data_IF_624074892148
#
_entry.id   IF_624074892148
#
_cell.length_a   1.000
_cell.length_b   1.000
_cell.length_c   1.000
_cell.angle_alpha   90.00
_cell.angle_beta   90.00
_cell.angle_gamma   90.00
#
_symmetry.space_group_name_H-M   'P 1'
#
loop_
_entity.id
_entity.type
_entity.pdbx_description
1 polymer ?
#
# COMPACT_ATOMS: atom_id res chain seq x y z
N UNK A 1 -30.37 5.38 28.04
CA UNK A 1 -29.37 5.50 26.99
C UNK A 1 -29.08 4.45 25.63
N UNK A 2 -29.39 3.27 26.34
CA UNK A 2 -29.45 2.47 24.69
C UNK A 2 -30.38 2.65 23.51
N UNK A 3 -31.41 3.11 23.81
CA UNK A 3 -32.28 4.18 22.30
C UNK A 3 -31.05 4.94 22.04
N UNK A 4 -30.51 5.88 22.61
CA UNK A 4 -29.44 6.72 22.15
C UNK A 4 -28.73 5.91 21.70
N UNK A 5 -27.97 4.97 21.80
CA UNK A 5 -26.72 3.81 21.41
C UNK A 5 -27.48 3.78 19.82
N UNK A 6 -28.55 3.08 20.48
CA UNK A 6 -29.08 2.56 18.42
C UNK A 6 -29.36 3.71 17.32
N UNK A 7 -30.08 5.32 18.15
CA UNK A 7 -30.32 5.93 17.41
C UNK A 7 -29.32 6.72 16.75
N UNK A 8 -28.18 6.88 17.64
CA UNK A 8 -26.57 7.45 16.89
C UNK A 8 -26.07 6.56 15.61
N UNK A 9 -26.37 5.25 15.74
CA UNK A 9 -26.33 4.66 14.30
C UNK A 9 -27.43 4.88 13.09
N UNK A 10 -28.40 5.04 13.37
CA UNK A 10 -29.33 5.28 12.47
C UNK A 10 -29.86 6.66 11.75
N UNK A 11 -30.52 7.58 12.49
CA UNK A 11 -31.03 8.66 12.03
C UNK A 11 -30.03 10.03 12.59
N UNK A 12 -28.60 9.79 13.44
CA UNK A 12 -28.17 10.92 14.04
C UNK A 12 -28.66 11.50 15.21
N UNK A 13 -28.09 12.11 16.12
CA UNK A 13 -28.16 12.58 17.63
C UNK A 13 -28.04 13.91 17.65
N UNK A 14 -28.94 14.96 18.23
CA UNK A 14 -28.59 15.80 18.64
C UNK A 14 -27.58 16.41 18.94
N UNK A 15 -26.73 17.45 19.08
CA UNK A 15 -25.41 17.54 19.61
C UNK A 15 -25.19 17.31 21.30
N UNK A 16 -26.70 17.35 22.00
CA UNK A 16 -26.56 17.31 23.32
C UNK A 16 -26.96 15.96 23.25
N UNK A 17 -27.26 15.16 23.06
CA UNK A 17 -27.65 13.48 22.90
C UNK A 17 -26.71 12.71 22.62
N UNK A 18 -25.53 13.19 21.55
CA UNK A 18 -24.16 13.17 20.99
C UNK A 18 -23.26 13.40 22.50
N UNK A 19 -22.93 14.24 23.27
CA UNK A 19 -22.26 14.20 24.30
C UNK A 19 -22.95 13.53 25.20
N UNK A 20 -24.02 13.55 25.47
CA UNK A 20 -24.09 12.73 26.77
C UNK A 20 -23.88 11.46 26.36
N UNK A 21 -24.16 10.43 25.17
CA UNK A 21 -23.59 9.15 24.94
C UNK A 21 -22.11 9.00 24.84
N UNK A 22 -21.20 10.21 24.52
CA UNK A 22 -19.83 9.84 24.68
C UNK A 22 -19.34 9.85 25.55
N UNK A 23 -19.84 10.48 26.76
CA UNK A 23 -19.78 10.57 27.97
C UNK A 23 -19.92 9.41 28.99
N UNK A 24 -21.24 8.30 28.58
CA UNK A 24 -21.04 7.60 29.24
C UNK A 24 -20.97 6.39 28.26
N UNK A 25 -20.38 6.28 27.12
CA UNK A 25 -19.28 5.10 26.55
C UNK A 25 -17.97 5.71 26.92
N UNK A 26 -17.22 6.43 27.39
CA UNK A 26 -15.94 6.67 28.19
C UNK A 26 -16.10 6.34 29.77
N UNK A 27 -17.13 6.02 30.20
CA UNK A 27 -17.36 5.23 31.45
C UNK A 27 -17.40 3.49 31.41
N UNK A 28 -17.22 3.09 29.72
CA UNK A 28 -16.97 1.42 29.79
C UNK A 28 -18.55 0.61 29.53
N UNK A 29 -19.58 1.41 29.27
CA UNK A 29 -20.82 0.42 29.27
C UNK A 29 -20.81 -0.09 27.56
N UNK A 30 -20.28 -1.49 28.34
CA UNK A 30 -20.73 -2.80 27.38
C UNK A 30 -22.13 -2.72 26.57
N UNK A 31 -23.28 -2.63 27.45
CA UNK A 31 -24.89 -3.01 26.76
C UNK A 31 -24.24 -1.82 25.74
N UNK A 32 -24.27 -0.78 26.17
CA UNK A 32 -24.33 0.50 24.90
C UNK A 32 -23.50 0.25 24.09
N UNK A 33 -22.17 -0.63 23.78
CA UNK A 33 -20.93 -0.49 22.82
C UNK A 33 -21.56 -1.49 22.14
N UNK A 34 -22.60 -2.80 22.71
CA UNK A 34 -23.18 -4.00 22.09
C UNK A 34 -24.11 -3.28 21.41
N UNK A 35 -25.14 -2.59 22.09
CA UNK A 35 -26.42 -1.71 21.08
C UNK A 35 -25.92 -1.23 20.12
N UNK A 36 -24.66 -0.84 19.62
CA UNK A 36 -24.42 -0.05 18.63
C UNK A 36 -23.58 -0.82 17.61
N UNK A 37 -23.14 -2.00 18.06
CA UNK A 37 -22.08 -2.87 17.07
C UNK A 37 -23.45 -3.21 16.60
N UNK A 38 -24.78 -4.00 17.17
CA UNK A 38 -25.72 -4.69 16.63
C UNK A 38 -26.38 -3.78 15.40
N UNK A 39 -26.53 -2.65 15.89
CA UNK A 39 -26.99 -1.56 15.27
C UNK A 39 -26.14 -1.39 13.87
N UNK A 40 -24.85 -1.24 13.60
CA UNK A 40 -24.22 -1.31 12.85
C UNK A 40 -24.28 -2.37 11.67
N UNK A 41 -24.28 -3.23 12.22
CA UNK A 41 -24.23 -4.82 11.24
C UNK A 41 -25.87 -4.77 11.04
N UNK A 42 -26.77 -4.35 11.68
CA UNK A 42 -28.28 -4.10 10.53
C UNK A 42 -28.44 -3.06 9.81
N UNK A 43 -27.79 -1.84 9.71
CA UNK A 43 -27.34 -1.32 8.61
C UNK A 43 -26.68 -1.36 7.84
N UNK A 44 -25.21 -2.11 7.70
CA UNK A 44 -25.17 -2.77 6.88
C UNK A 44 -25.33 -3.36 5.91
N UNK A 45 -26.06 -4.93 6.49
CA UNK A 45 -27.31 -5.21 5.93
C UNK A 45 -27.94 -4.92 4.71
N UNK A 46 -28.85 -4.14 5.79
CA UNK A 46 -29.70 -3.10 4.87
C UNK A 46 -28.96 -2.32 3.68
N UNK A 47 -28.22 -1.86 3.92
CA UNK A 47 -27.61 -1.13 2.75
C UNK A 47 -26.96 -1.90 1.65
N UNK A 48 -26.73 -3.44 1.78
CA UNK A 48 -26.44 -4.37 0.77
C UNK A 48 -27.71 -4.98 -0.01
N UNK A 49 -28.75 -4.61 0.94
CA UNK A 49 -30.15 -4.67 0.25
C UNK A 49 -30.55 -3.61 -0.78
N UNK A 50 -29.97 -2.65 -0.45
CA UNK A 50 -30.29 -1.22 -1.17
C UNK A 50 -29.05 -1.24 -2.50
N UNK A 51 -29.89 -1.70 -3.40
CA UNK A 51 -28.26 -1.47 -4.93
C UNK A 51 -28.79 0.48 -5.17
N UNK A 52 -28.16 0.96 -4.44
CA UNK A 52 -27.79 2.66 -4.65
C UNK A 52 -26.27 2.69 -5.21
N UNK A 53 -26.26 2.97 -6.39
CA UNK A 53 -24.78 3.67 -7.16
C UNK A 53 -24.00 5.27 -6.41
N UNK A 54 -23.01 4.78 -5.74
CA UNK A 54 -22.59 6.09 -5.06
C UNK A 54 -22.52 6.87 -6.31
N UNK A 55 -22.71 8.71 -5.78
CA UNK A 55 -23.12 9.33 -6.82
C UNK A 55 -21.39 9.41 -7.62
N UNK A 56 -21.17 9.87 -8.64
CA UNK A 56 -20.00 9.77 -9.51
C UNK A 56 -18.76 10.63 -9.49
N UNK A 57 -18.99 11.52 -8.13
CA UNK A 57 -17.56 12.79 -7.80
C UNK A 57 -17.93 12.17 -6.17
N UNK A 58 -18.45 10.91 -5.71
CA UNK A 58 -17.93 10.78 -4.30
C UNK A 58 -16.48 10.18 -4.04
N UNK A 59 -16.01 9.71 -5.01
CA UNK A 59 -14.43 9.14 -5.22
C UNK A 59 -13.52 10.50 -5.16
N UNK A 60 -14.03 11.38 -5.61
CA UNK A 60 -12.71 12.76 -5.61
C UNK A 60 -13.41 13.50 -4.28
N UNK A 61 -14.60 13.56 -4.36
CA UNK A 61 -14.55 14.58 -2.65
C UNK A 61 -14.31 13.56 -2.07
N UNK A 62 -14.40 12.13 -1.70
CA UNK A 62 -13.31 11.77 -0.88
C UNK A 62 -12.05 11.65 -1.01
N UNK A 63 -11.51 11.70 -2.05
CA UNK A 63 -9.84 12.01 -2.62
C UNK A 63 -9.36 12.99 -1.84
N UNK A 64 -9.97 14.33 -2.27
CA UNK A 64 -10.18 15.73 -1.38
C UNK A 64 -9.92 15.98 -0.48
N UNK A 65 -10.91 14.98 0.15
CA UNK A 65 -10.79 15.34 1.83
C UNK A 65 -9.93 14.80 2.95
N UNK A 66 -9.11 14.01 2.11
CA UNK A 66 -8.05 13.04 2.26
C UNK A 66 -6.57 13.45 2.54
N UNK A 67 -6.62 14.48 1.14
CA UNK A 67 -5.60 14.83 0.72
C UNK A 67 -5.05 16.01 1.69
N UNK A 68 -6.07 17.23 2.44
CA UNK A 68 -5.24 17.93 3.28
C UNK A 68 -4.86 17.59 4.44
N UNK A 69 -5.88 16.32 4.76
CA UNK A 69 -5.96 16.15 6.39
C UNK A 69 -4.50 14.99 6.76
N UNK A 70 -3.67 14.73 5.46
CA UNK A 70 -2.37 14.04 5.63
C UNK A 70 -1.58 14.96 5.38
N UNK A 71 -1.36 16.09 5.90
CA UNK A 71 0.41 16.59 6.26
C UNK A 71 1.48 15.14 6.11
N UNK A 72 1.93 15.05 5.74
CA UNK A 72 3.35 14.03 5.81
C UNK A 72 3.56 14.55 7.33
N UNK A 73 3.57 15.40 8.10
CA UNK A 73 4.03 15.78 9.09
C UNK A 73 3.70 14.27 10.21
N UNK A 74 2.33 14.43 9.90
CA UNK A 74 1.72 13.33 11.27
C UNK A 74 2.03 11.98 11.57
N UNK A 75 3.13 11.39 10.48
CA UNK A 75 3.10 9.88 10.34
C UNK A 75 5.01 9.82 10.67
N UNK A 76 5.63 10.71 10.46
CA UNK A 76 6.68 10.77 10.56
C UNK A 76 6.92 10.76 12.55
N UNK A 77 6.27 11.10 13.00
CA UNK A 77 6.20 11.35 14.72
C UNK A 77 6.00 10.10 14.80
N UNK A 78 5.10 9.20 14.29
CA UNK A 78 4.65 7.47 14.83
C UNK A 78 5.64 6.67 14.16
N UNK A 79 6.81 7.17 12.91
CA UNK A 79 7.89 6.48 12.58
C UNK A 79 6.71 5.91 11.08
N UNK A 80 6.31 6.31 10.77
CA UNK A 80 5.53 6.28 9.52
C UNK A 80 5.96 6.73 8.32
N UNK A 81 6.76 6.91 6.97
CA UNK A 81 6.82 6.91 6.11
C UNK A 81 6.01 7.20 5.16
N UNK A 82 5.25 7.91 4.44
CA UNK A 82 4.36 8.02 3.65
C UNK A 82 4.94 9.06 2.31
N UNK A 83 5.35 8.43 0.85
CA UNK A 83 6.27 9.38 0.12
C UNK A 83 4.95 9.52 -1.08
N UNK A 84 4.32 10.49 -1.70
CA UNK A 84 3.74 10.77 -3.14
C UNK A 84 4.36 10.13 -4.61
N UNK A 85 3.65 9.48 -5.49
CA UNK A 85 4.01 9.40 -6.43
C UNK A 85 5.17 10.81 -7.33
N UNK A 86 4.51 11.77 -6.75
CA UNK A 86 5.17 13.40 -7.85
C UNK A 86 6.70 13.92 -6.12
N UNK A 87 6.74 13.03 -5.44
CA UNK A 87 7.93 13.51 -4.57
C UNK A 87 8.87 11.97 -5.10
N UNK A 88 8.57 11.43 -5.96
CA UNK A 88 9.61 9.97 -6.43
C UNK A 88 10.02 10.51 -7.67
N UNK A 89 10.85 10.48 -8.25
CA UNK A 89 11.65 10.78 -9.43
C UNK A 89 11.78 8.94 -10.32
N UNK A 90 11.64 8.98 -11.25
CA UNK A 90 12.43 8.06 -12.09
C UNK A 90 13.51 8.76 -12.50
N UNK A 91 15.26 7.34 -12.55
CA UNK A 91 16.18 8.32 -12.50
C UNK A 91 16.68 6.91 -13.34
N UNK A 92 17.48 6.81 -14.79
CA UNK A 92 18.16 6.03 -15.62
C UNK A 92 19.06 5.38 -14.47
N UNK A 93 19.05 3.91 -14.62
CA UNK A 93 19.68 3.47 -13.90
C UNK A 93 21.31 2.72 -14.51
N UNK A 94 20.30 1.89 -15.78
CA UNK A 94 21.15 1.53 -16.82
C UNK A 94 20.63 1.64 -17.91
N UNK A 95 21.18 1.50 -19.54
CA UNK A 95 20.25 1.68 -20.31
C UNK A 95 19.28 0.63 -20.86
N UNK A 96 18.23 1.56 -21.31
CA UNK A 96 16.86 0.83 -21.22
C UNK A 96 16.07 0.14 -19.57
N UNK A 97 16.57 0.79 -18.51
CA UNK A 97 16.23 0.50 -17.29
C UNK A 97 15.84 1.97 -16.24
N UNK A 98 15.05 2.33 -15.71
CA UNK A 98 15.00 3.50 -14.78
C UNK A 98 14.68 2.86 -13.41
N UNK A 99 15.10 3.54 -12.55
CA UNK A 99 14.91 3.17 -11.37
C UNK A 99 14.32 4.00 -10.37
N UNK A 100 13.20 3.70 -9.25
CA UNK A 100 12.71 4.62 -8.60
C UNK A 100 12.89 4.38 -7.33
N UNK A 101 13.88 4.76 -6.32
CA UNK A 101 14.00 4.56 -4.71
C UNK A 101 12.48 5.52 -4.26
N UNK A 102 11.61 4.35 -3.42
CA UNK A 102 10.90 4.30 -2.49
C UNK A 102 11.35 4.79 -1.10
N UNK A 103 12.23 3.76 -0.84
CA UNK A 103 13.04 3.76 0.79
C UNK A 103 14.49 3.38 0.77
N UNK A 104 14.72 4.11 1.67
CA UNK A 104 16.90 3.55 1.53
C UNK A 104 17.01 2.96 3.51
N UNK A 105 16.88 1.87 3.64
CA UNK A 105 17.47 1.49 5.10
C UNK A 105 18.65 1.77 5.73
N UNK A 106 19.53 2.70 5.85
CA UNK A 106 20.96 2.71 5.98
C UNK A 106 21.49 2.20 6.80
N UNK A 107 20.53 1.49 7.84
CA UNK A 107 21.07 0.85 8.82
C UNK A 107 21.34 -0.59 8.57
N UNK A 108 20.69 -1.24 8.24
CA UNK A 108 20.23 -2.14 7.58
C UNK A 108 20.68 -2.33 6.26
N UNK A 109 21.20 -1.35 5.63
CA UNK A 109 21.95 -1.80 4.16
C UNK A 109 20.64 -2.29 2.76
N UNK A 110 19.61 -1.97 3.20
CA UNK A 110 18.54 -2.40 1.99
C UNK A 110 17.55 -1.03 1.56
N UNK A 111 16.90 -1.56 0.25
CA UNK A 111 16.28 -0.41 -0.64
C UNK A 111 15.26 -1.23 -1.06
N UNK A 112 13.93 0.08 -1.03
CA UNK A 112 13.07 -0.56 -1.66
C UNK A 112 13.05 0.23 -2.71
N UNK A 113 12.42 -0.29 -3.73
CA UNK A 113 12.48 0.30 -5.25
C UNK A 113 11.39 0.02 -6.08
N UNK A 114 11.28 0.64 -7.32
CA UNK A 114 11.00 0.14 -8.00
C UNK A 114 11.68 0.39 -9.87
N UNK A 115 12.14 -0.82 -10.69
CA UNK A 115 12.81 -0.80 -11.60
C UNK A 115 11.49 -0.94 -12.57
N UNK A 116 11.61 -0.19 -13.76
CA UNK A 116 11.20 -0.23 -15.11
C UNK A 116 11.89 -0.49 -16.72
N UNK A 117 11.62 -1.00 -16.86
CA UNK A 117 12.09 -1.84 -18.19
C UNK A 117 11.58 -1.47 -19.41
N UNK A 118 12.20 -0.70 -20.19
CA UNK A 118 12.20 -0.58 -21.36
C UNK A 118 12.01 -2.02 -22.56
N UNK A 119 11.21 -2.19 -23.72
CA UNK A 119 10.94 -3.38 -24.15
C UNK A 119 12.62 -3.65 -24.42
N UNK A 120 12.47 -5.12 -24.26
CA UNK A 120 14.28 -5.84 -24.61
C UNK A 120 15.22 -5.40 -23.78
N UNK A 121 14.85 -4.04 -22.71
CA UNK A 121 16.36 -4.14 -21.53
C UNK A 121 16.57 -5.26 -20.80
N UNK A 122 17.70 -5.23 -20.74
CA UNK A 122 18.12 -6.49 -20.01
C UNK A 122 19.19 -5.94 -18.53
N UNK A 123 18.76 -6.66 -17.46
CA UNK A 123 19.64 -6.34 -16.58
C UNK A 123 20.69 -7.12 -16.03
N UNK A 124 22.04 -7.20 -15.98
CA UNK A 124 22.83 -7.86 -16.11
C UNK A 124 22.83 -8.80 -14.85
N UNK A 125 23.88 -10.20 -15.04
CA UNK A 125 23.76 -11.01 -14.03
C UNK A 125 24.48 -10.24 -12.69
N UNK A 126 23.91 -10.86 -11.53
CA UNK A 126 24.26 -10.29 -10.72
C UNK A 126 24.32 -11.53 -9.35
N UNK A 127 25.34 -11.11 -8.01
CA UNK A 127 24.52 -12.05 -6.91
C UNK A 127 24.45 -11.39 -5.93
N UNK A 128 23.11 -11.76 -4.78
CA UNK A 128 22.81 -11.76 -3.75
C UNK A 128 23.24 -12.02 -2.58
N UNK A 129 24.09 -10.55 -1.76
CA UNK A 129 24.54 -11.40 -0.19
C UNK A 129 23.85 -11.34 0.83
N UNK A 130 22.61 -10.80 0.16
CA UNK A 130 21.01 -11.08 1.22
C UNK A 130 19.91 -11.69 0.43
N UNK A 131 19.02 -11.47 1.05
CA UNK A 131 17.29 -12.31 0.57
C UNK A 131 17.09 -11.16 -0.47
N UNK A 132 16.83 -10.88 -1.72
CA UNK A 132 15.99 -10.35 -2.59
C UNK A 132 14.49 -10.83 -2.71
N UNK A 133 13.62 -9.71 -2.89
CA UNK A 133 12.30 -9.79 -2.96
C UNK A 133 11.85 -9.15 -4.09
N UNK A 134 10.93 -9.93 -5.01
CA UNK A 134 10.74 -9.06 -6.42
C UNK A 134 8.88 -9.50 -6.93
N UNK A 135 8.38 -8.39 -6.95
CA UNK A 135 6.68 -8.59 -7.24
C UNK A 135 6.60 -7.98 -8.27
N UNK A 136 5.93 -8.57 -9.67
CA UNK A 136 5.72 -7.67 -10.83
C UNK A 136 4.40 -7.31 -10.40
N UNK A 137 4.66 -5.75 -11.09
CA UNK A 137 3.49 -4.90 -10.79
C UNK A 137 2.69 -4.81 -12.28
N UNK A 138 3.98 -4.49 -13.43
CA UNK A 138 2.91 -4.68 -14.74
C UNK A 138 3.80 -5.21 -15.65
N UNK A 139 3.70 -5.53 -16.84
CA UNK A 139 4.41 -6.30 -17.78
C UNK A 139 4.70 -7.68 -17.68
N UNK A 140 5.55 -7.96 -18.25
CA UNK A 140 6.44 -9.78 -17.98
C UNK A 140 7.87 -9.61 -17.57
N UNK A 141 8.27 -10.33 -17.00
CA UNK A 141 9.81 -10.24 -16.84
C UNK A 141 10.65 -11.99 -17.19
N UNK A 142 11.91 -12.07 -17.49
CA UNK A 142 12.26 -13.20 -17.08
C UNK A 142 13.45 -13.44 -16.35
N UNK A 143 13.24 -13.99 -15.47
CA UNK A 143 14.22 -13.88 -14.02
C UNK A 143 14.88 -15.31 -13.79
N UNK A 144 16.19 -15.60 -14.25
CA UNK A 144 16.82 -16.81 -14.19
C UNK A 144 16.11 -17.84 -15.07
N UNK A 145 15.48 -17.63 -16.31
CA UNK A 145 15.23 -18.33 -17.25
C UNK A 145 13.50 -18.46 -16.82
N UNK A 146 13.05 -17.98 -15.72
CA UNK A 146 11.68 -18.35 -15.72
C UNK A 146 10.93 -17.30 -16.11
N UNK A 147 9.79 -17.40 -17.15
CA UNK A 147 8.88 -16.30 -17.24
C UNK A 147 7.79 -15.75 -15.99
N UNK A 148 8.23 -14.63 -15.39
CA UNK A 148 7.09 -14.14 -14.64
C UNK A 148 6.62 -12.93 -15.26
N UNK A 149 4.99 -13.00 -14.74
CA UNK A 149 3.66 -12.15 -15.00
C UNK A 149 3.37 -11.01 -13.81
N UNK A 150 2.61 -10.06 -14.51
CA UNK A 150 2.00 -9.51 -13.29
C UNK A 150 1.46 -10.07 -12.17
N UNK A 151 1.52 -10.07 -10.62
CA UNK A 151 1.43 -10.36 -10.08
C UNK A 151 1.86 -11.44 -9.39
N UNK A 152 3.40 -12.01 -10.05
CA UNK A 152 4.22 -13.34 -9.73
C UNK A 152 5.01 -12.26 -8.73
N UNK A 153 5.50 -13.21 -7.84
CA UNK A 153 6.54 -13.14 -7.10
C UNK A 153 7.63 -14.01 -6.81
N UNK A 154 8.66 -13.16 -6.69
CA UNK A 154 10.18 -14.06 -6.93
C UNK A 154 11.16 -13.52 -5.45
N UNK A 155 11.62 -14.46 -4.74
CA UNK A 155 12.58 -14.73 -3.90
C UNK A 155 13.79 -15.68 -3.98
N UNK A 156 15.04 -14.43 -4.19
CA UNK A 156 15.78 -14.79 -4.02
C UNK A 156 16.44 -14.95 -3.09
N UNK A 157 17.40 -16.47 -2.47
CA UNK A 157 18.36 -16.65 -0.80
C UNK A 157 19.14 -15.36 -1.13
N UNK A 158 19.72 -15.53 -0.10
CA UNK A 158 20.80 -15.20 0.35
C UNK A 158 22.02 -15.57 -0.04
N UNK A 159 23.30 -15.19 -0.97
CA UNK A 159 24.56 -15.95 -1.88
C UNK A 159 23.65 -16.52 -3.29
N UNK A 160 22.82 -16.20 -3.22
CA UNK A 160 21.80 -16.51 -4.70
C UNK A 160 22.76 -15.61 -5.91
N UNK A 161 22.19 -16.46 -7.18
CA UNK A 161 22.77 -15.15 -8.35
C UNK A 161 21.82 -15.80 -9.21
N UNK A 162 21.20 -14.32 -9.28
CA UNK A 162 20.35 -13.75 -10.62
C UNK A 162 21.21 -13.85 -11.84
N UNK A 163 20.88 -14.68 -12.85
CA UNK A 163 21.36 -14.72 -14.62
C UNK A 163 20.66 -13.38 -15.17
N UNK A 164 21.15 -13.39 -16.28
CA UNK A 164 20.67 -12.05 -17.09
C UNK A 164 18.68 -11.76 -16.91
N UNK A 165 18.03 -10.78 -16.50
CA UNK A 165 17.22 -10.61 -16.32
C UNK A 165 16.65 -9.51 -17.43
N UNK A 166 15.40 -9.51 -18.27
CA UNK A 166 14.85 -8.87 -19.16
C UNK A 166 13.57 -9.13 -19.21
N UNK A 167 12.90 -8.21 -20.11
CA UNK A 167 11.35 -8.20 -20.30
C UNK A 167 11.51 -7.94 -22.00
N UNK A 168 10.35 -8.85 -22.63
CA UNK A 168 10.14 -8.58 -24.11
C UNK A 168 9.42 -7.37 -23.86
N UNK A 169 8.25 -7.13 -23.84
CA UNK A 169 6.85 -6.19 -23.77
C UNK A 169 7.58 -5.07 -22.42
N UNK A 170 8.34 -4.70 -21.50
CA UNK A 170 8.44 -3.96 -20.61
C UNK A 170 7.68 -4.51 -19.55
N UNK A 171 8.34 -4.04 -18.55
CA UNK A 171 7.55 -4.05 -17.16
C UNK A 171 8.02 -2.85 -16.35
N UNK A 172 7.46 -3.09 -15.23
CA UNK A 172 7.62 -2.35 -14.02
C UNK A 172 7.51 -3.47 -12.71
N UNK A 173 8.67 -3.59 -12.27
CA UNK A 173 8.58 -4.79 -11.06
C UNK A 173 9.09 -3.88 -9.85
N UNK A 174 8.45 -4.43 -8.28
CA UNK A 174 8.79 -3.78 -6.96
C UNK A 174 10.26 -4.73 -6.47
N UNK A 175 11.04 -4.55 -5.88
CA UNK A 175 12.14 -4.58 -5.66
C UNK A 175 12.62 -4.30 -4.14
N UNK A 176 13.04 -5.55 -3.20
CA UNK A 176 13.35 -5.07 -2.02
C UNK A 176 14.68 -6.16 -1.93
N UNK A 177 15.93 -5.02 -2.03
CA UNK A 177 17.23 -6.03 -1.52
C UNK A 177 18.25 -5.24 -0.94
N UNK A 178 19.32 -6.03 -0.60
CA UNK A 178 20.78 -5.32 -0.08
C UNK A 178 21.18 -4.16 -1.18
N UNK A 179 22.15 -2.97 -0.56
CA UNK A 179 22.64 -2.17 -1.34
C UNK A 179 23.90 -2.77 -1.98
N UNK A 180 24.26 -4.06 -1.46
CA UNK A 180 25.37 -4.35 -1.40
C UNK A 180 25.53 -5.78 -2.60
N UNK A 181 24.53 -5.61 -3.50
CA UNK A 181 24.95 -6.51 -4.69
C UNK A 181 25.77 -6.62 -5.73
N UNK A 182 26.11 -7.70 -6.41
CA UNK A 182 27.32 -7.09 -6.99
C UNK A 182 27.48 -8.44 -8.36
N UNK A 183 27.64 -7.51 -9.15
CA UNK A 183 27.86 -7.68 -10.40
C UNK A 183 28.64 -8.74 -10.42
N UNK A 184 28.40 -9.88 -11.54
CA UNK A 184 29.17 -11.09 -11.82
C UNK A 184 29.43 -11.22 -13.11
N UNK A 185 30.41 -11.44 -13.78
CA UNK A 185 30.95 -11.93 -15.12
C UNK A 185 30.00 -13.59 -15.58
#
# INVERSE_FOLDING_TARGET
MRDLAAASVLAGLQASEQTALDAHLAQGCAECEEEIRVARELTADLAVAVETAPPADLRERLLSNLTPRIPGLLLEDRGILIKRPDEMGWKRFIPGIDRKVLHTDADRRYRSYLLKFEPGAKLFKHRHPEVEEILVISGDVHISGLHMKTGDYCRAASDSVHEESWSEGGCVIFVVSSMDNQVVS
#
